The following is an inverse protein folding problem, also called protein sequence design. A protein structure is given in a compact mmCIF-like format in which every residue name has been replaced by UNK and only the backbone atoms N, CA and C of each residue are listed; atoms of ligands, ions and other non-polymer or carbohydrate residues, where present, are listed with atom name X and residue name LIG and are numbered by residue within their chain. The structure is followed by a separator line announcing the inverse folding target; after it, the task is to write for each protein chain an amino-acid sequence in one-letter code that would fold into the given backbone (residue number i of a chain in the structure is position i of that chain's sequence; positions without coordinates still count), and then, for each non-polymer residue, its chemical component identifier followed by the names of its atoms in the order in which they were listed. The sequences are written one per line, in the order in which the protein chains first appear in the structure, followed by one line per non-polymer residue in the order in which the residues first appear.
data_IF_177995862107
#
_entry.id   IF_177995862107
#
_cell.length_a   1.000
_cell.length_b   1.000
_cell.length_c   1.000
_cell.angle_alpha   90.00
_cell.angle_beta   90.00
_cell.angle_gamma   90.00
#
_symmetry.space_group_name_H-M   'P 1'
#
loop_
_entity.id
_entity.type
_entity.pdbx_description
1 polymer ?
#
# COMPACT_ATOMS: atom_id res chain seq x y z
N UNK A 1 -7.16 -31.66 -14.51
CA UNK A 1 -6.43 -31.00 -14.85
C UNK A 1 -7.13 -29.65 -14.34
N UNK A 2 -6.67 -29.01 -13.22
CA UNK A 2 -7.47 -27.82 -12.48
C UNK A 2 -6.63 -26.79 -13.18
N UNK A 3 -8.09 -25.76 -13.98
CA UNK A 3 -7.49 -24.31 -14.14
C UNK A 3 -7.04 -23.52 -13.42
N UNK A 4 -6.06 -23.48 -12.95
CA UNK A 4 -5.55 -22.13 -12.33
C UNK A 4 -6.00 -20.69 -12.94
N UNK A 5 -6.65 -19.96 -12.16
CA UNK A 5 -7.12 -18.43 -12.09
C UNK A 5 -6.73 -17.85 -11.40
N UNK A 6 -6.43 -16.66 -11.89
CA UNK A 6 -6.41 -15.39 -11.02
C UNK A 6 -7.32 -14.23 -11.16
N UNK A 7 -8.11 -14.11 -10.35
CA UNK A 7 -8.83 -13.12 -9.59
C UNK A 7 -8.45 -11.39 -9.85
N UNK A 8 -9.36 -10.65 -10.87
CA UNK A 8 -8.72 -9.00 -11.16
C UNK A 8 -10.21 -8.30 -10.29
N UNK A 9 -9.87 -6.92 -10.28
CA UNK A 9 -11.20 -5.75 -9.53
C UNK A 9 -10.68 -4.40 -10.64
N UNK A 10 -11.75 -3.96 -10.88
CA UNK A 10 -11.66 -2.73 -10.84
C UNK A 10 -11.64 -2.20 -9.75
N UNK A 11 -10.92 -0.55 -9.91
CA UNK A 11 -11.00 0.02 -8.55
C UNK A 11 -12.09 0.49 -8.19
N UNK A 12 -13.59 0.53 -8.99
CA UNK A 12 -14.59 1.24 -8.71
C UNK A 12 -15.69 0.48 -8.88
N UNK A 13 -15.70 -1.04 -9.41
CA UNK A 13 -16.83 -1.90 -9.52
C UNK A 13 -16.60 -3.12 -8.14
N UNK A 14 -17.80 -3.81 -8.23
CA UNK A 14 -17.71 -4.83 -7.18
C UNK A 14 -17.92 -6.15 -8.03
N UNK A 15 -17.25 -6.31 -9.27
CA UNK A 15 -16.85 -6.90 -10.62
C UNK A 15 -15.73 -7.85 -10.16
N UNK A 16 -15.75 -8.93 -10.20
CA UNK A 16 -14.56 -9.78 -9.88
C UNK A 16 -14.48 -10.58 -11.79
N UNK A 17 -13.57 -10.61 -12.08
CA UNK A 17 -13.08 -11.06 -13.46
C UNK A 17 -11.80 -11.80 -13.28
N UNK A 18 -12.20 -13.39 -13.96
CA UNK A 18 -10.85 -14.23 -13.71
C UNK A 18 -10.56 -14.31 -15.14
N UNK A 19 -9.13 -14.63 -14.66
CA UNK A 19 -7.95 -14.34 -15.76
C UNK A 19 -7.18 -15.69 -15.95
N UNK A 20 -7.41 -17.03 -16.78
CA UNK A 20 -6.79 -18.15 -16.67
C UNK A 20 -5.45 -17.99 -17.03
N UNK A 21 -4.56 -18.61 -15.74
CA UNK A 21 -3.13 -18.65 -15.94
C UNK A 21 -2.54 -19.51 -17.34
N UNK A 22 -1.17 -18.83 -17.66
CA UNK A 22 -0.54 -19.70 -18.23
C UNK A 22 0.91 -20.64 -17.96
N UNK A 23 1.18 -21.66 -17.58
CA UNK A 23 1.58 -22.76 -16.83
C UNK A 23 2.65 -22.51 -17.94
N UNK A 24 4.70 -22.05 -17.52
CA UNK A 24 5.31 -22.23 -17.82
C UNK A 24 6.35 -23.29 -17.50
N UNK A 25 6.83 -23.70 -18.40
CA UNK A 25 8.03 -24.49 -17.93
C UNK A 25 8.52 -24.82 -16.50
N UNK A 26 8.96 -24.03 -16.22
CA UNK A 26 9.93 -23.44 -14.92
C UNK A 26 8.78 -23.43 -13.58
N UNK A 27 7.28 -23.56 -13.83
CA UNK A 27 6.20 -23.60 -13.13
C UNK A 27 6.41 -22.49 -12.21
N UNK A 28 6.17 -21.13 -13.44
CA UNK A 28 5.69 -19.90 -12.73
C UNK A 28 4.87 -19.66 -13.68
N UNK A 29 3.83 -19.06 -12.95
CA UNK A 29 2.82 -18.66 -13.28
C UNK A 29 2.47 -17.23 -14.27
N UNK A 30 2.33 -17.10 -15.14
CA UNK A 30 2.11 -15.95 -15.98
C UNK A 30 0.64 -15.52 -16.05
N UNK A 31 0.43 -14.55 -16.44
CA UNK A 31 -0.51 -13.65 -16.79
C UNK A 31 0.22 -12.51 -18.14
N UNK A 32 -0.42 -13.02 -18.88
CA UNK A 32 -0.07 -11.83 -20.57
C UNK A 32 -0.99 -10.97 -20.13
N UNK A 33 -0.10 -9.46 -20.41
CA UNK A 33 -0.83 -8.13 -20.56
C UNK A 33 -2.47 -8.30 -21.24
N UNK A 34 -2.31 -8.45 -22.66
CA UNK A 34 -2.71 -9.36 -23.47
C UNK A 34 -4.64 -9.60 -23.21
N UNK A 35 -4.31 -10.28 -22.31
CA UNK A 35 -5.54 -11.13 -21.52
C UNK A 35 -6.08 -10.05 -20.16
N UNK A 36 -5.36 -9.03 -19.87
CA UNK A 36 -6.19 -8.25 -18.92
C UNK A 36 -6.42 -6.86 -19.60
N UNK A 37 -6.34 -6.46 -20.53
CA UNK A 37 -6.64 -5.44 -22.06
C UNK A 37 -7.98 -6.16 -22.84
N UNK A 38 -7.75 -7.41 -22.48
CA UNK A 38 -9.43 -8.54 -23.12
C UNK A 38 -9.75 -7.90 -22.32
N UNK A 39 -9.58 -8.37 -20.97
CA UNK A 39 -11.09 -8.40 -20.08
C UNK A 39 -11.36 -6.95 -19.18
N UNK A 40 -10.12 -6.08 -19.62
CA UNK A 40 -10.42 -4.66 -19.25
C UNK A 40 -9.35 -3.25 -20.41
N UNK A 41 -10.45 -3.22 -21.03
CA UNK A 41 -10.10 -2.80 -22.28
C UNK A 41 -9.79 -0.83 -21.62
N UNK A 42 -8.73 -0.14 -21.79
CA UNK A 42 -8.04 0.78 -21.49
C UNK A 42 -7.53 1.15 -20.50
N UNK A 43 -7.37 -0.23 -19.75
CA UNK A 43 -6.74 -0.24 -18.46
C UNK A 43 -5.12 0.02 -18.65
N UNK A 44 -4.24 0.61 -18.25
CA UNK A 44 -3.06 1.37 -18.08
C UNK A 44 -1.99 1.20 -16.93
N UNK A 45 -2.41 1.83 -15.78
CA UNK A 45 -1.53 1.47 -14.27
C UNK A 45 -2.78 -0.06 -13.87
N UNK A 46 -1.83 -1.15 -13.64
CA UNK A 46 -2.48 -2.33 -12.52
C UNK A 46 -1.26 -2.28 -11.59
N UNK A 47 -2.20 -2.30 -10.37
CA UNK A 47 -1.88 -2.12 -8.87
C UNK A 47 -2.08 -4.07 -8.32
N UNK A 48 -0.90 -4.08 -7.41
CA UNK A 48 -1.33 -5.12 -6.50
C UNK A 48 -1.46 -4.44 -4.65
N UNK A 49 -2.70 -4.56 -4.58
CA UNK A 49 -2.57 -3.50 -3.09
C UNK A 49 -2.40 -1.94 -3.59
N UNK A 50 -1.31 -1.60 -2.40
CA UNK A 50 -0.75 -0.45 -2.29
C UNK A 50 0.01 -0.31 -3.54
N UNK A 51 0.45 -1.75 -4.60
CA UNK A 51 1.85 -1.72 -4.80
C UNK A 51 1.42 -1.20 -6.56
N UNK A 52 2.00 -0.05 -7.38
CA UNK A 52 1.93 -0.45 -8.66
C UNK A 52 2.77 -1.14 -8.78
N UNK A 53 2.56 -1.82 -10.24
CA UNK A 53 2.93 -3.08 -11.20
C UNK A 53 3.86 -1.97 -12.08
N UNK A 54 4.78 -1.70 -12.09
CA UNK A 54 5.68 -1.21 -13.08
C UNK A 54 6.55 -1.85 -14.18
N UNK A 55 6.35 -3.40 -14.33
CA UNK A 55 6.91 -3.83 -15.15
C UNK A 55 5.62 -5.04 -15.56
N UNK A 56 5.36 -5.09 -16.68
CA UNK A 56 4.58 -6.13 -17.31
C UNK A 56 5.06 -6.40 -18.47
N UNK A 57 5.67 -8.07 -19.06
CA UNK A 57 5.52 -8.46 -20.04
C UNK A 57 5.17 -8.96 -20.73
N UNK A 58 5.09 -7.99 -22.03
CA UNK A 58 4.03 -8.70 -23.32
C UNK A 58 5.02 -9.69 -23.81
N UNK A 59 3.84 -10.58 -24.42
CA UNK A 59 4.09 -12.16 -25.02
C UNK A 59 5.38 -11.52 -26.48
N UNK A 60 5.77 -11.05 -26.89
CA UNK A 60 7.09 -10.83 -27.38
C UNK A 60 8.50 -10.65 -26.53
N UNK A 61 8.56 -11.02 -25.26
CA UNK A 61 9.00 -10.70 -24.08
C UNK A 61 10.05 -8.97 -24.10
N UNK A 62 9.61 -8.49 -24.88
CA UNK A 62 9.87 -6.49 -25.04
C UNK A 62 9.28 -6.20 -23.36
N UNK A 63 10.00 -5.18 -22.46
CA UNK A 63 9.54 -4.41 -21.39
C UNK A 63 8.61 -3.33 -22.31
N UNK A 64 7.19 -3.91 -21.95
CA UNK A 64 6.60 -2.86 -22.57
C UNK A 64 6.60 -1.68 -21.60
N UNK A 65 6.91 -0.45 -22.33
CA UNK A 65 7.25 1.13 -22.18
C UNK A 65 6.67 2.16 -21.51
N UNK A 66 6.54 2.75 -19.72
CA UNK A 66 5.44 3.34 -19.23
C UNK A 66 4.59 3.90 -19.74
N UNK A 67 3.48 3.42 -19.91
CA UNK A 67 2.19 4.05 -20.27
C UNK A 67 1.86 5.33 -19.22
N UNK A 68 1.55 6.34 -19.66
CA UNK A 68 0.86 7.94 -19.00
C UNK A 68 -0.76 8.11 -19.17
N UNK A 69 -1.37 8.34 -18.10
CA UNK A 69 -3.07 8.32 -18.24
C UNK A 69 -3.65 6.99 -18.09
N UNK A 70 -4.76 7.09 -17.49
CA UNK A 70 -4.97 6.48 -16.62
C UNK A 70 -6.53 5.72 -16.10
N UNK A 71 -6.30 4.42 -16.19
CA UNK A 71 -7.41 2.99 -15.43
C UNK A 71 -7.11 2.27 -14.29
N UNK A 72 -7.11 2.76 -12.56
CA UNK A 72 -6.27 1.58 -12.13
C UNK A 72 -7.33 0.46 -11.88
N UNK A 73 -6.33 -0.58 -12.11
CA UNK A 73 -6.74 -1.88 -11.93
C UNK A 73 -6.31 -2.62 -10.53
N UNK A 74 -6.70 -3.06 -9.33
CA UNK A 74 -6.07 -3.75 -8.14
C UNK A 74 -6.88 -5.11 -8.64
N UNK A 75 -5.31 -5.95 -8.22
CA UNK A 75 -4.94 -7.28 -8.66
C UNK A 75 -5.39 -7.69 -6.64
N UNK A 76 -6.86 -8.56 -6.28
CA UNK A 76 -6.39 -9.00 -5.52
C UNK A 76 -6.63 -10.76 -5.36
N UNK A 77 -4.84 -11.27 -5.50
CA UNK A 77 -4.65 -12.95 -5.16
C UNK A 77 -5.45 -13.48 -4.29
N UNK A 78 -6.25 -14.44 -4.85
CA UNK A 78 -7.39 -15.48 -3.68
C UNK A 78 -7.33 -16.29 -4.72
N UNK A 79 -6.12 -17.31 -4.50
CA UNK A 79 -5.88 -18.83 -4.72
C UNK A 79 -7.88 -19.63 -4.33
N UNK A 80 -8.32 -19.55 -4.94
CA UNK A 80 -9.68 -20.34 -4.39
C UNK A 80 -9.23 -22.33 -5.42
N UNK A 81 -9.42 -22.92 -4.03
CA UNK A 81 -9.12 -24.23 -4.61
C UNK A 81 -10.56 -24.74 -4.10
N UNK A 82 -11.16 -25.30 -4.95
CA UNK A 82 -12.65 -25.98 -5.08
C UNK A 82 -12.93 -26.99 -4.47
N UNK A 83 -13.58 -27.06 -3.09
CA UNK A 83 -14.05 -28.16 -2.46
C UNK A 83 -14.47 -29.16 -2.95
N UNK A 84 -13.95 -30.17 -3.25
CA UNK A 84 -14.64 -31.61 -3.60
C UNK A 84 -15.61 -32.07 -3.07
N UNK A 85 -16.75 -31.79 -3.84
CA UNK A 85 -18.10 -32.49 -3.06
C UNK A 85 -18.21 -34.08 -2.83
N UNK A 86 -17.87 -34.27 -2.11
CA UNK A 86 -18.28 -36.30 -1.74
C UNK A 86 -19.84 -36.18 -1.62
N UNK A 87 -20.17 -37.03 -1.79
CA UNK A 87 -21.53 -37.77 -2.13
C UNK A 87 -22.76 -37.73 -1.08
N UNK A 88 -23.97 -38.05 -1.05
CA UNK A 88 -24.69 -37.77 -0.26
C UNK A 88 -25.11 -39.30 0.52
N UNK A 89 -25.36 -39.11 1.91
CA UNK A 89 -26.18 -39.93 2.40
C UNK A 89 -27.69 -39.89 3.45
N UNK A 90 -28.16 -40.13 2.97
CA UNK A 90 -29.70 -40.09 3.46
C UNK A 90 -30.30 -39.88 4.96
N UNK A 91 -31.38 -38.91 4.91
CA UNK A 91 -32.17 -38.79 6.13
C UNK A 91 -33.27 -38.18 6.16
N UNK A 92 -34.39 -38.56 5.59
CA UNK A 92 -35.94 -38.00 5.73
C UNK A 92 -36.70 -38.37 6.83
N UNK A 93 -37.55 -37.47 7.09
CA UNK A 93 -38.80 -37.35 8.05
C UNK A 93 -39.52 -36.50 7.43
N UNK A 94 -40.77 -36.38 7.22
CA UNK A 94 -42.31 -35.85 7.89
C UNK A 94 -41.82 -34.32 7.35
N UNK A 95 -43.22 -34.12 6.78
CA UNK A 95 -44.26 -32.81 6.84
C UNK A 95 -45.04 -33.07 7.42
N UNK A 96 -46.69 -32.46 7.76
CA UNK A 96 -46.87 -31.17 6.92
C UNK A 96 -48.19 -29.93 7.61
N UNK A 97 -47.89 -28.92 6.71
CA UNK A 97 -49.23 -28.29 7.11
C UNK A 97 -49.12 -27.01 7.87
N UNK A 98 -49.51 -25.00 7.53
CA UNK A 98 -50.78 -24.74 6.46
C UNK A 98 -50.61 -23.45 7.36
N UNK A 99 -51.38 -22.28 6.55
CA UNK A 99 -51.65 -22.13 5.02
C UNK A 99 -52.49 -20.85 4.90
N UNK A 100 -52.12 -20.73 3.78
CA UNK A 100 -53.40 -19.51 3.15
C UNK A 100 -53.43 -17.69 3.78
N UNK A 101 -53.44 -17.36 2.61
CA UNK A 101 -53.94 -15.55 2.39
C UNK A 101 -55.86 -15.06 2.77
N UNK A 102 -56.17 -14.27 2.79
CA UNK A 102 -55.56 -12.92 2.35
C UNK A 102 -56.20 -11.53 2.57
N UNK A 103 -55.57 -10.13 1.99
CA UNK A 103 -56.67 -9.32 1.87
C UNK A 103 -56.77 -8.42 2.27
N UNK A 104 -56.32 -7.10 1.76
CA UNK A 104 -57.59 -5.98 1.66
C UNK A 104 -57.04 -5.19 2.88
N UNK A 105 -57.25 -3.28 2.62
CA UNK A 105 -57.20 -2.35 3.34
C UNK A 105 -56.58 -1.01 3.10
N UNK A 106 -56.94 -0.50 1.82
CA UNK A 106 -56.76 0.79 1.31
C UNK A 106 -57.26 1.72 2.30
N UNK A 107 -57.34 3.11 2.59
CA UNK A 107 -57.71 4.00 2.66
C UNK A 107 -56.79 5.17 2.69
N UNK A 108 -57.10 6.51 1.61
CA UNK A 108 -56.41 7.28 1.51
C UNK A 108 -57.15 9.22 2.37
N UNK A 109 -56.68 9.67 2.88
CA UNK A 109 -57.37 11.02 3.18
C UNK A 109 -56.10 12.29 2.92
N UNK A 110 -55.95 12.71 2.65
CA UNK A 110 -54.88 14.07 2.26
C UNK A 110 -55.35 15.02 4.01
N UNK A 111 -54.20 15.54 4.55
CA UNK A 111 -54.06 16.85 4.73
C UNK A 111 -53.09 17.68 5.49
N UNK A 112 -52.05 18.12 4.31
CA UNK A 112 -50.80 19.63 5.00
C UNK A 112 -51.70 20.09 6.04
N UNK A 113 -50.90 20.76 6.77
CA UNK A 113 -49.50 21.49 6.42
C UNK A 113 -48.36 21.62 7.63
N UNK A 114 -47.28 21.48 7.31
CA UNK A 114 -46.08 22.48 8.42
C UNK A 114 -45.88 21.47 9.83
N UNK A 115 -45.10 20.82 9.65
CA UNK A 115 -43.69 21.93 11.07
C UNK A 115 -42.30 20.97 10.36
N UNK A 116 -41.40 21.94 10.86
CA UNK A 116 -39.90 22.11 10.67
C UNK A 116 -39.28 21.38 11.64
N UNK A 117 -39.20 19.97 12.06
CA UNK A 117 -38.42 19.11 12.77
C UNK A 117 -37.05 18.64 12.30
N UNK A 118 -36.06 19.04 12.72
CA UNK A 118 -34.37 18.36 12.18
C UNK A 118 -34.32 17.55 12.77
N UNK A 119 -34.03 16.13 11.68
CA UNK A 119 -34.27 15.02 11.98
C UNK A 119 -32.52 14.95 12.52
N UNK A 120 -32.26 13.86 13.76
CA UNK A 120 -30.73 13.72 14.48
C UNK A 120 -30.46 12.01 13.43
N UNK A 121 -29.44 12.64 12.23
CA UNK A 121 -29.16 11.43 11.25
C UNK A 121 -28.18 9.96 12.66
N UNK A 122 -29.02 9.39 11.87
CA UNK A 122 -28.05 7.71 12.64
C UNK A 122 -26.83 7.21 12.02
N UNK A 123 -25.87 8.00 13.02
CA UNK A 123 -24.48 7.98 12.29
C UNK A 123 -24.57 6.51 12.38
N UNK A 124 -24.40 5.05 11.51
CA UNK A 124 -23.64 4.04 11.54
C UNK A 124 -22.34 4.08 11.79
N UNK A 125 -21.45 3.76 13.22
CA UNK A 125 -20.40 3.84 13.40
C UNK A 125 -19.63 2.56 12.69
N UNK A 126 -19.09 2.72 11.11
CA UNK A 126 -18.49 2.15 10.51
C UNK A 126 -17.15 1.53 11.22
N UNK A 127 -17.13 0.12 11.97
CA UNK A 127 -15.84 -0.64 12.61
C UNK A 127 -14.63 -0.60 11.99
N UNK A 128 -13.72 -0.03 11.73
CA UNK A 128 -12.47 -0.11 11.11
C UNK A 128 -11.60 -0.99 11.59
N UNK A 129 -11.71 -1.77 11.26
CA UNK A 129 -10.35 -3.24 10.81
C UNK A 129 -9.26 -2.62 10.59
N UNK A 130 -8.60 -2.04 11.53
CA UNK A 130 -7.19 -1.45 11.31
C UNK A 130 -6.27 -2.98 11.79
N UNK A 131 -5.81 -3.74 10.48
CA UNK A 131 -4.94 -4.45 10.39
C UNK A 131 -3.70 -4.07 9.90
N UNK A 132 -2.65 -4.43 11.50
CA UNK A 132 -1.36 -4.06 11.00
C UNK A 132 -0.49 -4.38 10.21
N UNK A 133 -0.32 -4.05 9.50
CA UNK A 133 0.53 -3.63 8.16
C UNK A 133 2.02 -3.43 8.13
N UNK A 134 2.45 -3.07 9.55
CA UNK A 134 3.59 -2.61 9.35
C UNK A 134 5.02 -3.47 9.65
N UNK A 135 4.57 -4.88 10.16
CA UNK A 135 5.49 -5.84 10.75
C UNK A 135 6.09 -7.08 9.19
N UNK A 136 5.74 -6.97 7.87
CA UNK A 136 6.04 -8.06 6.98
C UNK A 136 7.04 -7.58 6.05
N UNK A 137 6.63 -5.96 5.67
CA UNK A 137 7.87 -5.43 4.66
C UNK A 137 9.24 -5.29 4.85
N UNK A 138 9.80 -5.61 6.37
CA UNK A 138 11.28 -5.28 6.53
C UNK A 138 12.08 -6.01 5.88
N UNK A 139 12.02 -7.75 6.67
CA UNK A 139 12.86 -8.33 6.11
C UNK A 139 13.28 -8.87 5.24
N UNK A 140 11.95 -9.05 3.82
CA UNK A 140 12.50 -9.59 2.90
C UNK A 140 13.63 -8.38 1.94
N UNK A 141 13.05 -7.00 2.55
CA UNK A 141 13.63 -6.12 1.45
C UNK A 141 15.35 -5.90 1.59
N UNK A 142 15.98 -6.44 2.98
CA UNK A 142 16.98 -6.09 3.70
C UNK A 142 17.90 -6.85 2.67
N UNK A 143 17.55 -8.00 2.47
CA UNK A 143 18.67 -9.54 1.69
C UNK A 143 18.81 -8.88 0.06
N UNK A 144 17.33 -8.29 -0.46
CA UNK A 144 17.57 -8.28 -2.15
C UNK A 144 18.11 -7.33 -2.19
N UNK A 145 18.77 -6.07 -1.35
CA UNK A 145 19.23 -4.75 -1.13
C UNK A 145 20.78 -5.38 -1.39
N UNK A 146 21.32 -5.97 -0.61
CA UNK A 146 22.67 -6.49 -0.15
C UNK A 146 22.62 -7.40 -1.58
N UNK A 147 22.37 -7.96 -1.85
CA UNK A 147 22.25 -8.96 -3.31
C UNK A 147 22.95 -8.35 -4.31
N UNK A 148 22.05 -7.00 -4.53
CA UNK A 148 21.81 -6.09 -5.25
C UNK A 148 23.42 -5.34 -5.28
N UNK A 149 23.57 -4.58 -4.31
CA UNK A 149 24.91 -3.98 -4.02
C UNK A 149 25.92 -5.01 -4.68
N UNK A 150 26.35 -5.96 -4.07
CA UNK A 150 27.65 -7.06 -4.56
C UNK A 150 27.54 -7.35 -5.93
N UNK A 151 26.24 -7.28 -6.84
CA UNK A 151 26.27 -7.42 -7.93
C UNK A 151 26.84 -6.48 -8.84
N UNK A 152 26.65 -5.35 -8.26
CA UNK A 152 26.74 -4.04 -9.06
C UNK A 152 28.14 -3.74 -9.13
N UNK A 153 28.57 -3.65 -7.75
CA UNK A 153 30.08 -3.38 -7.45
C UNK A 153 31.23 -4.64 -7.73
N UNK A 154 31.18 -5.66 -7.01
CA UNK A 154 32.15 -6.42 -7.08
C UNK A 154 32.06 -7.32 -8.76
N UNK A 155 31.12 -7.52 -8.89
CA UNK A 155 31.44 -8.28 -10.42
C UNK A 155 31.87 -7.51 -11.54
N UNK A 156 32.12 -6.01 -11.50
CA UNK A 156 32.91 -5.38 -12.31
C UNK A 156 34.59 -5.72 -12.78
N UNK A 157 34.58 -5.43 -10.82
CA UNK A 157 36.39 -5.26 -10.76
C UNK A 157 37.31 -6.44 -10.66
N UNK A 158 36.11 -8.07 -10.79
CA UNK A 158 36.66 -9.34 -10.32
C UNK A 158 37.54 -9.35 -11.90
N UNK A 159 36.91 -9.64 -13.29
CA UNK A 159 38.02 -9.79 -14.43
C UNK A 159 38.74 -9.04 -14.63
N UNK A 160 39.34 -7.71 -14.40
CA UNK A 160 39.64 -6.80 -14.94
C UNK A 160 41.16 -7.10 -14.16
N UNK A 161 41.19 -7.49 -12.37
CA UNK A 161 42.03 -7.60 -11.35
C UNK A 161 42.88 -8.98 -12.30
N UNK A 162 42.13 -9.60 -12.48
CA UNK A 162 42.27 -11.20 -12.93
C UNK A 162 43.21 -11.45 -14.24
N UNK A 163 42.88 -10.49 -15.20
CA UNK A 163 43.46 -10.63 -16.71
C UNK A 163 44.97 -9.73 -16.36
N UNK A 164 45.31 -8.90 -15.45
CA UNK A 164 46.28 -7.93 -15.13
C UNK A 164 46.98 -8.85 -14.54
N UNK A 165 46.30 -9.71 -13.22
CA UNK A 165 47.45 -10.92 -12.93
C UNK A 165 47.77 -11.80 -13.83
N UNK A 166 46.53 -12.53 -14.88
CA UNK A 166 46.86 -12.96 -15.65
C UNK A 166 48.11 -12.78 -16.70
N UNK A 167 48.31 -11.50 -16.97
CA UNK A 167 48.68 -11.16 -17.48
C UNK A 167 50.47 -10.82 -17.28
N UNK A 168 50.97 -10.80 -15.96
CA UNK A 168 52.41 -10.52 -15.35
C UNK A 168 52.94 -11.64 -15.70
N UNK A 169 52.90 -12.98 -15.79
CA UNK A 169 54.13 -13.87 -16.30
C UNK A 169 54.56 -13.77 -17.60
N UNK A 170 53.41 -13.38 -18.71
CA UNK A 170 54.27 -12.60 -20.02
C UNK A 170 55.16 -11.41 -19.90
N UNK A 171 54.79 -10.45 -19.21
CA UNK A 171 56.05 -9.80 -19.00
C UNK A 171 57.44 -10.08 -18.52
N UNK A 172 57.75 -10.56 -17.46
CA UNK A 172 58.67 -11.71 -17.33
C UNK A 172 59.52 -12.00 -18.35
N UNK A 173 58.39 -12.73 -18.71
CA UNK A 173 59.46 -13.66 -20.13
C UNK A 173 59.68 -13.10 -21.46
N UNK A 174 58.62 -11.62 -22.05
CA UNK A 174 59.05 -11.01 -22.56
C UNK A 174 60.53 -10.03 -22.29
N UNK A 175 61.02 -9.71 -20.76
CA UNK A 175 61.90 -9.11 -20.44
C UNK A 175 63.39 -9.86 -20.62
N UNK A 176 63.22 -10.96 -20.02
CA UNK A 176 64.32 -12.14 -20.22
C UNK A 176 64.66 -12.69 -21.93
N UNK A 177 63.86 -12.52 -22.91
CA UNK A 177 64.10 -12.04 -24.31
C UNK A 177 64.73 -11.59 -24.91
N UNK A 178 64.51 -10.27 -24.31
CA UNK A 178 65.03 -8.98 -24.75
C UNK A 178 66.73 -8.67 -24.04
N UNK A 179 66.56 -9.30 -23.17
CA UNK A 179 68.23 -8.71 -22.58
C UNK A 179 69.13 -10.07 -23.15
N UNK A 180 68.81 -10.75 -24.33
CA UNK A 180 69.56 -11.45 -25.17
C UNK A 180 69.86 -10.60 -26.71
N UNK A 181 69.18 -9.91 -27.33
CA UNK A 181 69.15 -9.41 -28.12
C UNK A 181 69.68 -7.87 -28.45
N UNK A 182 70.08 -7.32 -27.36
CA UNK A 182 70.92 -5.79 -27.35
C UNK A 182 71.04 -4.89 -28.41
N UNK A 183 69.77 -4.69 -29.37
CA UNK A 183 69.20 -3.63 -30.34
C UNK A 183 68.67 -2.93 -29.75
N UNK A 184 67.87 -3.43 -29.26
CA UNK A 184 66.21 -2.90 -28.93
C UNK A 184 65.99 -1.95 -27.36
N UNK A 185 67.36 -1.42 -27.06
CA UNK A 185 66.71 -0.40 -25.30
C UNK A 185 66.19 0.91 -25.47
N UNK A 186 65.69 1.50 -26.78
CA UNK A 186 65.04 2.52 -27.23
C UNK A 186 63.53 2.28 -26.96
N UNK A 187 63.11 0.68 -27.86
CA UNK A 187 61.68 0.44 -27.44
C UNK A 187 61.57 -0.21 -25.72
N UNK A 188 62.63 -0.26 -24.97
CA UNK A 188 62.47 -1.17 -23.72
C UNK A 188 62.28 0.57 -22.58
N UNK A 189 62.61 1.60 -23.23
CA UNK A 189 62.49 2.57 -22.53
C UNK A 189 61.53 3.44 -23.14
N UNK A 190 60.68 3.17 -24.24
CA UNK A 190 58.94 3.18 -24.42
C UNK A 190 58.19 2.39 -23.74
N UNK A 191 58.42 1.19 -23.64
CA UNK A 191 57.93 0.78 -22.40
C UNK A 191 57.80 1.06 -21.50
N UNK A 192 59.47 1.01 -20.32
CA UNK A 192 59.11 1.75 -19.26
C UNK A 192 58.40 3.28 -19.08
N UNK A 193 58.09 4.24 -19.74
CA UNK A 193 57.40 5.39 -19.81
C UNK A 193 56.19 5.08 -20.11
N UNK A 194 55.38 4.36 -20.88
CA UNK A 194 54.18 3.75 -20.64
C UNK A 194 53.82 3.51 -19.73
N UNK A 195 54.78 1.75 -18.99
CA UNK A 195 54.10 1.83 -17.39
C UNK A 195 54.28 2.72 -16.26
N UNK A 196 55.49 3.88 -16.33
CA UNK A 196 55.49 4.46 -15.72
C UNK A 196 53.90 5.73 -15.80
N UNK A 197 53.63 6.15 -17.02
CA UNK A 197 51.88 6.74 -16.59
C UNK A 197 50.83 5.76 -16.69
N UNK A 198 50.92 4.35 -16.75
CA UNK A 198 49.56 3.20 -16.21
C UNK A 198 49.91 3.13 -14.53
N UNK A 199 50.85 3.78 -14.03
CA UNK A 199 51.21 3.51 -12.77
C UNK A 199 50.64 4.73 -11.99
N UNK A 200 50.65 6.05 -12.55
CA UNK A 200 50.42 7.46 -12.25
C UNK A 200 48.98 7.65 -12.55
N UNK A 201 48.19 6.82 -13.48
CA UNK A 201 47.13 6.67 -14.16
C UNK A 201 46.34 6.03 -12.72
N UNK A 202 46.45 4.79 -12.33
CA UNK A 202 46.26 3.86 -11.34
C UNK A 202 46.13 4.83 -9.97
N UNK A 203 47.47 4.83 -9.72
CA UNK A 203 47.84 5.70 -8.54
C UNK A 203 46.24 6.52 -8.03
N UNK A 204 46.06 7.71 -9.28
CA UNK A 204 45.02 8.85 -9.36
C UNK A 204 43.91 8.21 -9.54
N UNK A 205 43.33 7.02 -9.96
CA UNK A 205 41.83 6.27 -9.50
C UNK A 205 41.62 5.50 -8.86
N UNK A 206 42.87 4.89 -7.76
CA UNK A 206 42.92 4.45 -6.35
C UNK A 206 42.51 5.60 -5.71
N UNK A 207 42.75 7.14 -5.43
CA UNK A 207 42.27 8.09 -4.51
C UNK A 207 41.18 8.90 -5.42
N UNK A 208 40.67 8.31 -6.70
CA UNK A 208 39.29 8.66 -6.67
C UNK A 208 38.56 7.98 -6.27
N UNK A 209 38.56 6.76 -6.40
CA UNK A 209 37.65 5.76 -5.47
C UNK A 209 37.75 6.07 -3.96
N UNK A 210 38.76 6.34 -3.00
CA UNK A 210 38.68 6.42 -2.01
C UNK A 210 37.77 7.84 -1.38
N UNK A 211 37.98 8.78 -2.36
CA UNK A 211 37.40 10.00 -2.42
C UNK A 211 35.46 9.68 -2.64
N UNK A 212 35.34 9.35 -3.56
CA UNK A 212 33.65 8.46 -3.64
C UNK A 212 33.63 7.82 -2.35
N UNK A 213 34.26 6.61 -2.08
CA UNK A 213 33.79 5.87 -0.83
C UNK A 213 33.39 7.07 0.00
N UNK A 214 34.43 7.71 0.43
CA UNK A 214 33.95 8.74 1.82
C UNK A 214 32.95 9.53 1.35
N UNK A 215 32.14 9.91 -0.11
CA UNK A 215 31.30 10.71 -0.10
C UNK A 215 30.04 9.83 -0.26
N UNK A 216 30.34 8.43 -0.65
CA UNK A 216 28.78 7.49 0.15
C UNK A 216 28.48 7.11 1.36
N UNK A 217 29.75 7.22 2.23
CA UNK A 217 29.64 6.82 3.46
C UNK A 217 29.03 8.24 4.16
N UNK A 218 29.48 9.05 3.59
CA UNK A 218 28.66 10.54 4.16
C UNK A 218 26.99 10.54 3.85
N UNK A 219 27.01 10.64 2.65
CA UNK A 219 25.52 10.49 1.76
C UNK A 219 24.52 9.18 2.68
N UNK A 220 25.32 7.76 3.41
CA UNK A 220 24.83 6.76 3.90
C UNK A 220 24.41 7.73 5.35
N UNK A 221 25.07 8.22 6.09
CA UNK A 221 25.15 8.81 7.42
C UNK A 221 24.31 9.49 7.06
N UNK A 222 24.01 10.61 6.36
CA UNK A 222 23.28 11.53 6.17
C UNK A 222 21.66 10.89 5.88
N UNK A 223 21.72 10.25 5.13
CA UNK A 223 20.09 9.13 4.98
C UNK A 223 19.60 8.48 6.26
N UNK A 224 20.58 7.89 6.85
CA UNK A 224 20.14 7.28 8.25
C UNK A 224 19.85 8.12 9.50
N UNK A 225 20.31 9.87 9.48
CA UNK A 225 19.88 10.72 10.32
C UNK A 225 18.73 10.95 9.32
N UNK A 226 18.55 11.29 8.60
CA UNK A 226 17.00 11.87 7.79
C UNK A 226 16.07 10.77 8.36
N UNK A 227 16.29 9.65 8.18
CA UNK A 227 15.43 8.23 8.55
C UNK A 227 14.46 8.19 9.71
N UNK A 228 15.48 8.48 10.50
CA UNK A 228 15.55 8.88 12.16
C UNK A 228 14.32 9.92 12.58
N UNK A 229 14.83 10.92 11.68
CA UNK A 229 13.84 12.54 12.29
C UNK A 229 12.55 12.05 11.35
N UNK A 230 12.53 11.67 10.33
CA UNK A 230 10.98 11.19 9.58
C UNK A 230 10.36 10.00 10.86
N UNK A 231 10.94 9.22 11.14
CA UNK A 231 10.12 8.45 12.17
C UNK A 231 9.95 9.17 13.31
N UNK A 232 10.43 10.38 13.90
CA UNK A 232 10.11 11.49 14.96
C UNK A 232 8.98 11.65 14.61
N UNK A 233 9.06 12.25 13.45
CA UNK A 233 7.72 13.40 13.21
C UNK A 233 6.53 12.14 13.04
N UNK A 234 6.54 10.45 12.52
CA UNK A 234 5.56 9.88 12.45
C UNK A 234 5.48 9.20 14.07
N UNK A 235 5.65 9.62 14.61
CA UNK A 235 5.58 9.74 15.76
C UNK A 235 4.74 10.19 16.62
N UNK A 236 5.40 11.88 16.81
CA UNK A 236 4.89 13.14 16.91
C UNK A 236 3.44 13.50 16.35
N UNK A 237 3.25 13.07 14.98
CA UNK A 237 2.12 13.23 14.30
C UNK A 237 1.13 12.12 14.81
N UNK A 238 1.16 11.10 15.31
CA UNK A 238 0.53 10.22 15.62
C UNK A 238 -0.40 10.56 17.32
N UNK A 239 1.11 10.54 18.26
CA UNK A 239 0.40 11.22 19.38
C UNK A 239 -0.38 12.68 19.39
N UNK A 240 -0.67 13.52 17.82
CA UNK A 240 -1.42 14.95 17.52
C UNK A 240 -1.91 14.11 17.00
N UNK A 241 -2.38 13.42 16.34
CA UNK A 241 -3.72 12.73 16.70
C UNK A 241 -4.77 11.82 17.37
N UNK A 242 -3.80 11.92 18.46
CA UNK A 242 -4.45 10.70 19.57
C UNK A 242 -5.25 12.31 20.79
N UNK A 243 -4.38 13.14 20.73
CA UNK A 243 -5.03 14.39 21.87
C UNK A 243 -6.10 14.72 21.01
N UNK A 244 -6.06 15.34 19.99
CA UNK A 244 -6.99 15.52 19.18
C UNK A 244 -8.50 15.26 19.05
N UNK A 245 -8.41 13.18 19.19
CA UNK A 245 -9.42 12.45 19.28
C UNK A 245 -10.12 12.70 20.75
N UNK A 246 -9.34 12.56 21.70
CA UNK A 246 -9.39 12.70 22.66
C UNK A 246 -10.31 14.10 23.53
N UNK A 247 -9.23 14.92 22.74
CA UNK A 247 -10.21 16.85 22.89
C UNK A 247 -11.73 16.53 22.14
N UNK A 248 -12.07 15.62 20.93
CA UNK A 248 -13.14 15.82 20.57
C UNK A 248 -14.26 15.13 21.31
N UNK A 249 -13.82 14.23 21.59
CA UNK A 249 -14.41 13.13 22.09
C UNK A 249 -15.04 13.82 24.08
N UNK A 250 -14.16 14.49 24.65
CA UNK A 250 -14.80 15.71 25.27
C UNK A 250 -15.31 16.07 25.19
N UNK A 251 -15.14 16.97 24.14
CA UNK A 251 -16.12 18.12 23.51
C UNK A 251 -17.70 17.47 23.21
N UNK A 252 -18.07 16.09 22.60
CA UNK A 252 -19.06 15.43 22.52
C UNK A 252 -19.77 15.18 23.39
N UNK A 253 -19.14 14.69 25.19
CA UNK A 253 -19.48 14.25 25.88
C UNK A 253 -20.06 15.73 26.81
N UNK A 254 -19.61 16.77 26.95
CA UNK A 254 -19.95 17.65 27.16
C UNK A 254 -21.61 18.28 26.27
N UNK A 255 -21.15 18.07 25.53
CA UNK A 255 -22.33 18.23 24.34
C UNK A 255 -23.57 17.77 24.72
N UNK A 256 -23.09 16.51 24.90
CA UNK A 256 -24.26 15.61 25.68
C UNK A 256 -24.92 15.30 26.79
N UNK A 257 -24.18 15.60 27.39
CA UNK A 257 -25.05 16.80 29.15
C UNK A 257 -25.18 18.08 28.64
N UNK A 258 -25.25 18.90 27.82
CA UNK A 258 -25.93 20.24 27.86
C UNK A 258 -27.19 19.65 27.27
N UNK A 259 -27.02 19.05 26.17
CA UNK A 259 -28.58 18.27 25.49
C UNK A 259 -29.58 17.79 26.94
N UNK A 260 -28.78 16.87 27.37
CA UNK A 260 -29.69 16.34 28.49
C UNK A 260 -30.57 17.33 29.36
N UNK A 261 -29.70 18.34 29.77
CA UNK A 261 -29.91 18.98 30.69
C UNK A 261 -30.78 19.96 29.66
N UNK A 262 -30.83 20.36 28.86
CA UNK A 262 -31.49 21.57 28.36
C UNK A 262 -33.14 21.05 27.89
N UNK A 263 -33.05 19.26 27.48
CA UNK A 263 -34.03 18.07 27.26
C UNK A 263 -34.63 18.45 28.96
N UNK A 264 -34.23 17.93 29.81
CA UNK A 264 -34.75 18.02 31.08
C UNK A 264 -35.67 19.32 31.78
N UNK A 265 -34.96 20.34 31.16
CA UNK A 265 -35.29 21.48 31.41
C UNK A 265 -36.62 21.68 30.43
N UNK A 266 -36.74 21.24 29.32
CA UNK A 266 -37.91 21.47 28.32
C UNK A 266 -39.41 20.84 28.95
N UNK A 267 -38.89 19.61 29.15
CA UNK A 267 -39.81 18.57 29.69
C UNK A 267 -40.55 19.02 31.41
N UNK A 268 -40.01 19.11 31.84
CA UNK A 268 -40.38 20.13 32.98
C UNK A 268 -41.17 21.42 32.74
N UNK A 269 -41.02 22.24 31.47
CA UNK A 269 -41.71 23.41 31.60
C UNK A 269 -42.88 23.31 30.90
N UNK A 270 -42.44 21.81 29.82
CA UNK A 270 -43.81 21.29 29.31
C UNK A 270 -44.90 20.68 30.33
N UNK A 271 -44.38 19.93 31.16
CA UNK A 271 -45.47 19.35 32.24
C UNK A 271 -46.47 20.62 33.17
N UNK A 272 -45.18 21.51 33.66
CA UNK A 272 -46.22 23.01 34.14
C UNK A 272 -46.89 23.62 33.62
N UNK A 273 -46.78 23.78 31.86
CA UNK A 273 -48.29 24.21 31.09
C UNK A 273 -49.41 23.54 31.09
N UNK A 274 -49.51 22.21 31.11
CA UNK A 274 -50.46 21.15 30.74
C UNK A 274 -51.45 21.12 32.20
N UNK A 275 -50.67 21.37 33.17
CA UNK A 275 -51.57 22.13 34.60
C UNK A 275 -51.41 23.37 35.17
N UNK A 276 -52.54 24.49 34.52
CA UNK A 276 -52.36 25.33 34.55
C UNK A 276 -53.02 25.38 35.96
N UNK A 277 -51.80 26.15 36.88
CA UNK A 277 -52.49 26.82 38.57
C UNK A 277 -53.41 27.33 38.35
N UNK A 278 -54.55 26.24 38.95
CA UNK A 278 -56.23 27.18 39.09
C UNK A 278 -55.85 28.56 40.15
N UNK A 279 -56.02 29.67 39.18
CA UNK A 279 -56.24 30.79 39.73
C UNK A 279 -57.26 31.20 40.98
N UNK A 280 -56.88 31.20 41.60
CA UNK A 280 -57.49 31.42 43.10
C UNK A 280 -57.93 32.69 43.35
N UNK A 281 -59.28 33.17 43.30
CA UNK A 281 -60.11 34.48 43.02
C UNK A 281 -60.25 34.66 44.74
N UNK A 282 -59.57 35.12 45.35
CA UNK A 282 -59.84 35.65 46.36
C UNK A 282 -60.98 36.89 46.52
N UNK A 283 -62.23 35.87 46.72
CA UNK A 283 -63.41 37.06 46.51
C UNK A 283 -63.31 37.75 47.88
N UNK A 284 -63.03 39.26 47.90
CA UNK A 284 -63.12 40.10 49.41
C UNK A 284 -64.75 40.80 49.29
N UNK A 285 -65.31 40.69 50.79
CA UNK A 285 -66.50 41.01 50.90
C UNK A 285 -66.62 42.35 50.74
N UNK A 286 -67.58 43.16 49.82
CA UNK A 286 -68.02 44.48 49.87
C UNK A 286 -68.14 44.84 51.15
N UNK A 287 -67.50 46.15 51.72
CA UNK A 287 -67.61 46.87 52.85
C UNK A 287 -69.21 47.37 52.56
N UNK A 288 -70.31 46.90 54.28
CA UNK A 288 -71.88 47.40 53.60
C UNK A 288 -72.35 49.05 53.77
N UNK A 289 -72.58 49.56 52.36
CA UNK A 289 -72.81 50.66 52.87
C UNK A 289 -74.43 51.58 53.76
#
# INVERSE_FOLDING_TARGET
MEEETLSFRLVETTEITEISLHHRTDGEFIVHWEDIERAFPGVTPVRNGISTIKFLRGSDYQSIKQCAQSMDVVLSTSVQSVPQKSGPVGGQTNVPIGATLPLSGMSASNTDPLDTSPTPGSGTIASSKTVSFKQIVTKASRKAREAEIEQRFISPLAPEIQEILRASPNIYHSFAMFLKDGQREQELNRRFQKFEDILVKNSKLQEEMYAKQEEVNRLQKEMSANLEVMKQLEEQVLDNQEEMKEMQQRTLNQIGVLHSRVQAILTQTYELHEYPIPRLFVVLPQDPS
#
